data_IF_412658184764
#
_entry.id   IF_412658184764
#
_cell.length_a   1.000
_cell.length_b   1.000
_cell.length_c   1.000
_cell.angle_alpha   90.00
_cell.angle_beta   90.00
_cell.angle_gamma   90.00
#
_symmetry.space_group_name_H-M   'P 1'
#
loop_
_entity.id
_entity.type
_entity.pdbx_description
1 polymer ?
#
# COMPACT_ATOMS: atom_id res chain seq x y z
N UNK A 1 33.74 -30.74 5.74
CA UNK A 1 32.97 -29.61 5.79
C UNK A 1 31.74 -29.10 5.92
N UNK A 2 31.43 -28.38 7.00
CA UNK A 2 30.01 -28.03 7.64
C UNK A 2 28.78 -27.34 6.36
N UNK A 3 28.29 -27.89 5.90
CA UNK A 3 27.41 -27.04 4.91
C UNK A 3 26.79 -26.38 6.13
N UNK A 4 26.87 -24.98 5.80
CA UNK A 4 25.97 -23.78 6.74
C UNK A 4 24.32 -24.13 5.87
N UNK A 5 23.82 -24.81 7.03
CA UNK A 5 22.37 -24.47 6.18
C UNK A 5 21.96 -22.54 6.03
N UNK A 6 21.47 -22.68 4.88
CA UNK A 6 20.72 -21.31 4.11
C UNK A 6 20.12 -20.99 5.20
N UNK A 7 20.21 -20.01 5.94
CA UNK A 7 19.07 -19.52 6.91
C UNK A 7 17.74 -19.05 6.16
N UNK A 8 17.16 -19.28 5.88
CA UNK A 8 15.98 -19.25 5.01
C UNK A 8 15.23 -18.00 5.25
N UNK A 9 16.21 -16.79 5.46
CA UNK A 9 15.49 -15.29 6.32
C UNK A 9 14.75 -14.93 5.16
N UNK A 10 13.24 -15.12 5.79
CA UNK A 10 11.93 -14.20 5.73
C UNK A 10 12.47 -13.00 4.78
N UNK A 11 11.91 -12.46 3.71
CA UNK A 11 12.46 -11.38 2.69
C UNK A 11 10.96 -10.21 3.46
N UNK A 12 11.81 -8.84 3.41
CA UNK A 12 10.83 -7.55 3.27
C UNK A 12 9.49 -7.74 1.94
N UNK A 13 9.95 -8.43 1.21
CA UNK A 13 8.74 -9.05 0.17
C UNK A 13 7.77 -10.08 0.56
N UNK A 14 8.03 -10.96 1.14
CA UNK A 14 7.35 -11.67 2.04
C UNK A 14 6.29 -11.32 3.16
N UNK A 15 7.13 -10.39 3.86
CA UNK A 15 6.25 -9.60 4.78
C UNK A 15 5.37 -8.92 4.87
N UNK A 16 5.29 -8.03 3.55
CA UNK A 16 4.42 -6.90 2.86
C UNK A 16 3.75 -7.78 2.01
N UNK A 17 3.80 -9.06 1.69
CA UNK A 17 3.25 -10.07 0.99
C UNK A 17 1.79 -10.55 2.19
N UNK A 18 2.55 -10.71 3.30
CA UNK A 18 1.55 -11.43 4.47
C UNK A 18 0.77 -9.78 4.81
N UNK A 19 0.92 -8.70 5.31
CA UNK A 19 0.31 -7.67 5.52
C UNK A 19 -0.54 -7.18 4.41
N UNK A 20 -0.43 -7.99 3.24
CA UNK A 20 -1.26 -7.35 2.16
C UNK A 20 -2.61 -8.55 1.92
N UNK A 21 -1.82 -9.87 1.84
CA UNK A 21 -2.73 -10.67 2.22
C UNK A 21 -3.75 -10.54 3.28
N UNK A 22 -3.24 -10.21 4.56
CA UNK A 22 -3.98 -10.04 5.65
C UNK A 22 -4.90 -8.82 5.33
N UNK A 23 -4.72 -7.57 4.71
CA UNK A 23 -5.88 -6.58 5.11
C UNK A 23 -6.82 -6.87 3.73
N UNK A 24 -6.61 -7.60 2.85
CA UNK A 24 -7.64 -8.23 1.62
C UNK A 24 -8.20 -9.22 2.26
N UNK A 25 -8.09 -9.98 3.58
CA UNK A 25 -8.59 -11.10 4.09
C UNK A 25 -9.75 -10.05 4.95
N UNK A 26 -9.60 -9.21 5.50
CA UNK A 26 -10.39 -8.64 6.46
C UNK A 26 -11.64 -7.98 5.54
N UNK A 27 -12.67 -7.47 6.52
CA UNK A 27 -14.44 -7.28 5.93
C UNK A 27 -14.11 -5.88 5.68
N UNK A 28 -13.29 -4.82 6.81
CA UNK A 28 -13.20 -3.76 6.74
C UNK A 28 -11.76 -2.91 7.36
N UNK A 29 -11.37 -2.09 6.20
CA UNK A 29 -10.17 -1.60 6.08
C UNK A 29 -10.04 -0.87 7.76
N UNK A 30 -10.79 -0.54 8.62
CA UNK A 30 -10.76 0.22 9.80
C UNK A 30 -10.11 -1.39 11.01
N UNK A 31 -10.91 -2.21 10.14
CA UNK A 31 -9.96 -3.35 11.14
C UNK A 31 -8.56 -3.44 10.97
N UNK A 32 -7.83 -3.46 9.50
CA UNK A 32 -6.92 -3.35 9.62
C UNK A 32 -5.94 -2.43 9.80
N UNK A 33 -6.26 -1.13 10.19
CA UNK A 33 -5.54 0.44 10.44
C UNK A 33 -5.58 0.09 12.44
N UNK A 34 -6.54 -0.62 12.90
CA UNK A 34 -6.86 -1.23 14.29
C UNK A 34 -5.43 -2.10 14.59
N UNK A 35 -5.65 -3.28 13.67
CA UNK A 35 -4.60 -4.20 13.75
C UNK A 35 -3.66 -3.23 13.87
N UNK A 36 -2.69 -2.81 12.82
CA UNK A 36 -1.77 -1.96 12.46
C UNK A 36 -1.09 -1.10 14.42
N UNK A 37 -2.56 -0.34 14.59
CA UNK A 37 -1.92 0.68 15.68
C UNK A 37 -1.83 -0.73 16.87
N UNK A 38 -2.38 -1.65 17.28
CA UNK A 38 -2.27 -2.98 18.13
C UNK A 38 -1.04 -3.54 17.81
N UNK A 39 -0.67 -3.32 16.94
CA UNK A 39 0.40 -4.03 16.54
C UNK A 39 1.96 -3.21 17.18
N UNK A 40 1.75 -2.07 16.72
CA UNK A 40 2.75 -1.44 16.89
C UNK A 40 2.72 -0.67 18.07
N UNK A 41 1.83 -0.72 18.79
CA UNK A 41 1.96 -0.19 20.50
C UNK A 41 2.49 -1.14 21.58
N UNK A 42 1.82 -2.61 21.16
CA UNK A 42 2.10 -3.90 22.03
C UNK A 42 3.09 -4.44 22.07
N UNK A 43 4.23 -5.22 22.94
CA UNK A 43 5.34 -5.58 23.06
C UNK A 43 5.05 -7.13 22.11
N UNK A 44 5.97 -7.32 22.09
CA UNK A 44 5.79 -8.66 20.47
C UNK A 44 5.71 -9.97 21.66
N UNK A 45 6.07 -9.76 22.86
CA UNK A 45 5.48 -11.31 23.78
C UNK A 45 3.70 -11.43 24.33
N UNK A 46 3.22 -9.88 23.88
CA UNK A 46 2.04 -10.28 24.67
C UNK A 46 1.05 -9.74 22.66
N UNK A 47 1.09 -9.50 21.83
CA UNK A 47 0.86 -9.07 20.79
C UNK A 47 -0.10 -10.56 19.85
N UNK A 48 0.57 -11.37 20.16
CA UNK A 48 -0.75 -12.76 19.08
C UNK A 48 -1.67 -13.14 19.95
N UNK A 49 -2.08 -12.19 21.41
CA UNK A 49 -2.77 -12.37 21.95
C UNK A 49 -4.14 -11.03 21.62
N UNK A 50 -3.36 -10.34 21.48
CA UNK A 50 -4.24 -8.79 21.46
C UNK A 50 -4.71 -8.63 19.67
N UNK A 51 -3.95 -9.19 18.92
CA UNK A 51 -4.73 -8.91 17.90
C UNK A 51 -5.60 -10.17 17.08
N UNK A 52 -5.52 -11.68 17.95
CA UNK A 52 -6.42 -12.76 17.68
C UNK A 52 -8.17 -12.16 17.38
N UNK A 53 -8.61 -11.33 18.07
CA UNK A 53 -9.73 -10.92 17.05
C UNK A 53 -9.77 -10.39 15.72
N UNK A 54 -8.43 -10.11 15.40
CA UNK A 54 -8.82 -9.69 13.53
C UNK A 54 -8.42 -10.62 13.06
N UNK A 55 -7.69 -11.95 13.54
CA UNK A 55 -7.70 -13.07 12.74
C UNK A 55 -9.07 -13.95 12.83
N UNK A 56 -9.63 -13.87 13.80
CA UNK A 56 -11.39 -14.52 13.77
C UNK A 56 -11.86 -14.03 12.90
N UNK A 57 -12.11 -12.52 12.42
CA UNK A 57 -13.19 -12.07 11.40
C UNK A 57 -12.38 -12.32 10.47
N UNK A 58 -10.99 -12.59 10.12
CA UNK A 58 -10.30 -13.07 8.63
C UNK A 58 -10.92 -14.44 7.68
N UNK A 59 -11.17 -14.00 6.98
CA UNK A 59 -11.47 -14.69 5.68
C UNK A 59 -10.33 -15.91 5.69
N UNK A 60 -8.93 -15.53 5.40
CA UNK A 60 -8.23 -17.00 5.92
C UNK A 60 -7.49 -17.39 7.26
N UNK A 61 -8.09 -18.68 7.61
CA UNK A 61 -7.68 -18.98 8.59
C UNK A 61 -5.60 -19.56 8.73
N UNK A 62 -5.12 -19.50 7.84
CA UNK A 62 -3.94 -20.15 7.55
C UNK A 62 -3.00 -18.73 7.98
N UNK A 63 -3.51 -17.42 7.88
CA UNK A 63 -2.75 -16.74 8.28
C UNK A 63 -2.76 -16.28 9.57
N UNK A 64 -3.08 -16.37 10.74
CA UNK A 64 -3.18 -16.74 12.51
C UNK A 64 -1.57 -17.49 12.68
N UNK A 65 -1.60 -18.64 11.78
CA UNK A 65 -0.73 -19.31 11.91
C UNK A 65 0.61 -18.72 11.55
N UNK A 66 0.78 -18.13 9.94
CA UNK A 66 2.16 -17.61 9.45
C UNK A 66 2.15 -16.10 10.56
N UNK A 67 1.19 -15.47 10.89
CA UNK A 67 1.72 -14.58 11.78
C UNK A 67 2.47 -14.91 12.91
N UNK A 68 2.12 -16.58 13.42
CA UNK A 68 2.47 -16.58 14.72
C UNK A 68 4.36 -16.91 14.45
N UNK A 69 4.63 -17.54 13.22
CA UNK A 69 5.80 -18.05 12.81
C UNK A 69 6.30 -16.62 12.77
N UNK A 70 5.87 -15.70 12.20
CA UNK A 70 6.39 -14.53 12.07
C UNK A 70 6.79 -13.46 13.38
N UNK A 71 5.81 -13.58 13.97
CA UNK A 71 6.10 -12.56 15.98
C UNK A 71 7.14 -14.08 16.10
N UNK A 72 7.38 -15.17 16.58
CA UNK A 72 7.80 -15.88 17.07
C UNK A 72 10.06 -15.69 16.14
N UNK A 73 10.01 -15.60 14.92
CA UNK A 73 10.86 -14.97 13.90
C UNK A 73 11.36 -13.47 15.16
N UNK A 74 10.70 -12.69 15.14
CA UNK A 74 10.75 -11.54 15.75
C UNK A 74 11.67 -11.20 17.25
N UNK A 75 10.88 -12.36 17.97
CA UNK A 75 11.10 -12.37 19.15
C UNK A 75 12.68 -12.64 19.31
N UNK A 76 12.90 -13.76 18.67
CA UNK A 76 14.39 -14.57 18.40
C UNK A 76 15.53 -13.72 17.89
N UNK A 77 14.96 -12.19 17.01
CA UNK A 77 15.89 -12.00 16.08
C UNK A 77 15.39 -10.37 16.08
N UNK A 78 16.16 -9.34 16.51
CA UNK A 78 15.71 -7.82 16.19
C UNK A 78 15.98 -7.53 14.93
N UNK A 79 16.64 -8.08 14.40
CA UNK A 79 16.91 -7.64 13.03
C UNK A 79 15.53 -7.98 12.24
N UNK A 80 15.04 -9.03 12.34
CA UNK A 80 14.15 -9.58 11.62
C UNK A 80 12.62 -8.67 12.54
N UNK A 81 12.48 -8.27 13.71
CA UNK A 81 11.57 -7.11 14.40
C UNK A 81 12.17 -5.84 13.78
N UNK A 82 13.08 -5.61 13.41
CA UNK A 82 13.11 -4.19 13.06
C UNK A 82 12.83 -4.03 11.83
N UNK A 83 12.67 -5.27 10.68
CA UNK A 83 12.64 -5.25 9.33
C UNK A 83 10.69 -5.11 9.53
N UNK A 84 9.99 -6.42 10.15
CA UNK A 84 9.04 -6.85 10.34
C UNK A 84 8.48 -5.18 10.79
N UNK A 85 9.11 -4.47 11.82
CA UNK A 85 8.14 -2.86 12.11
C UNK A 85 8.28 -2.19 11.18
N UNK A 86 9.40 -1.89 10.41
CA UNK A 86 10.00 -1.00 9.26
C UNK A 86 8.22 -1.39 7.82
N UNK A 87 8.42 -1.97 7.68
CA UNK A 87 7.70 -2.53 6.73
C UNK A 87 5.85 -2.85 7.04
N UNK A 88 5.82 -2.65 8.22
CA UNK A 88 4.58 -2.66 8.87
C UNK A 88 4.19 -0.81 8.89
N UNK A 89 4.92 -0.24 9.30
CA UNK A 89 5.36 1.27 9.27
C UNK A 89 4.90 2.27 7.64
N UNK A 90 5.29 1.28 6.63
CA UNK A 90 5.05 1.94 5.48
C UNK A 90 4.12 1.21 4.75
N UNK A 91 3.57 0.21 5.09
CA UNK A 91 2.59 -0.50 4.55
C UNK A 91 1.57 0.50 3.24
N UNK A 92 0.60 1.43 4.10
CA UNK A 92 -0.27 2.32 2.87
C UNK A 92 0.77 2.92 2.08
N UNK A 93 1.90 3.00 2.33
CA UNK A 93 2.68 3.54 1.45
C UNK A 93 3.50 2.68 0.27
N UNK A 94 3.39 1.47 0.82
CA UNK A 94 3.97 0.58 -0.22
C UNK A 94 2.79 -0.18 -1.19
N UNK A 95 1.26 0.24 -0.39
CA UNK A 95 0.17 -0.20 -1.26
C UNK A 95 0.05 1.01 -2.32
N UNK A 96 0.82 2.11 -2.29
CA UNK A 96 0.40 3.16 -3.21
C UNK A 96 1.81 2.92 -4.25
N UNK A 97 2.51 2.55 -3.91
CA UNK A 97 3.76 2.24 -5.05
C UNK A 97 3.26 0.65 -5.90
N UNK A 98 2.84 -0.33 -4.74
CA UNK A 98 2.41 -1.62 -5.95
C UNK A 98 1.37 -1.06 -6.91
N UNK A 99 0.52 -0.50 -6.53
CA UNK A 99 -0.10 0.64 -7.77
C UNK A 99 0.44 1.19 -8.78
N UNK A 100 0.99 1.85 -8.26
CA UNK A 100 2.07 2.64 -9.42
C UNK A 100 2.73 1.49 -10.14
N UNK A 101 3.45 0.30 -9.51
CA UNK A 101 4.36 -0.85 -10.59
C UNK A 101 3.21 -1.55 -11.18
N UNK A 102 1.79 -1.44 -11.08
CA UNK A 102 0.84 -2.23 -11.49
C UNK A 102 1.00 -3.64 -11.31
N UNK A 103 1.19 -3.85 -9.93
CA UNK A 103 1.27 -4.79 -9.09
C UNK A 103 2.33 -6.15 -9.52
N UNK A 104 3.53 -5.72 -10.73
CA UNK A 104 4.38 -6.44 -10.50
C UNK A 104 5.01 -6.78 -9.41
N UNK A 105 5.08 -8.06 -9.45
CA UNK A 105 5.94 -8.87 -8.22
C UNK A 105 7.34 -8.74 -8.61
N UNK A 106 7.85 -8.69 -9.48
CA UNK A 106 9.37 -8.28 -9.99
C UNK A 106 9.82 -6.98 -9.61
N UNK A 107 9.06 -6.10 -10.22
CA UNK A 107 9.07 -4.61 -9.31
C UNK A 107 9.15 -4.28 -8.23
N UNK A 108 7.88 -5.14 -7.31
CA UNK A 108 7.43 -4.46 -6.18
C UNK A 108 8.73 -5.42 -5.35
N UNK A 109 9.62 -6.10 -5.63
CA UNK A 109 10.68 -6.91 -4.69
C UNK A 109 12.22 -5.77 -5.11
N UNK A 110 12.03 -5.69 -6.27
CA UNK A 110 13.13 -5.05 -6.75
C UNK A 110 13.13 -3.15 -6.15
N UNK A 111 11.55 -3.09 -5.82
CA UNK A 111 11.81 -1.42 -5.21
C UNK A 111 12.03 -1.74 -3.32
N UNK A 112 11.65 -2.94 -2.79
CA UNK A 112 12.03 -3.03 -1.67
C UNK A 112 13.12 -3.20 -1.61
N UNK A 113 14.19 -4.16 -2.60
CA UNK A 113 15.72 -4.62 -2.05
C UNK A 113 16.11 -2.92 -2.17
N UNK A 114 15.62 -2.06 -3.11
CA UNK A 114 16.14 -0.55 -3.35
C UNK A 114 16.03 0.04 -2.01
N UNK A 115 14.58 0.25 -1.43
CA UNK A 115 14.66 0.43 0.04
C UNK A 115 15.18 -0.29 1.63
N UNK A 116 15.73 -1.33 1.20
CA UNK A 116 16.54 -1.34 2.26
C UNK A 116 16.32 -1.98 3.72
N UNK A 117 15.13 -2.17 4.03
CA UNK A 117 14.32 -2.66 5.24
C UNK A 117 14.99 -3.14 6.02
N UNK A 118 15.44 -4.44 5.65
CA UNK A 118 16.32 -5.49 5.96
C UNK A 118 17.93 -5.33 6.64
N UNK A 119 18.13 -3.76 5.94
CA UNK A 119 19.53 -3.11 6.38
C UNK A 119 19.31 -2.13 7.62
N UNK A 120 19.38 -2.25 9.00
CA UNK A 120 18.82 -1.35 9.95
C UNK A 120 20.42 -0.06 10.02
N UNK A 121 21.52 -0.85 9.22
CA UNK A 121 22.42 0.86 8.99
C UNK A 121 22.80 1.38 7.47
N UNK A 122 21.61 0.76 6.77
CA UNK A 122 21.36 1.87 5.74
C UNK A 122 21.44 3.38 5.47
N UNK A 123 22.37 4.07 5.23
CA UNK A 123 22.21 5.38 5.16
C UNK A 123 20.97 6.05 3.92
N UNK A 124 20.62 7.11 4.45
CA UNK A 124 19.50 7.96 3.39
C UNK A 124 19.81 8.52 2.12
N UNK A 125 21.20 8.22 2.31
CA UNK A 125 22.16 8.64 0.97
C UNK A 125 22.35 7.00 -0.34
N UNK A 126 22.48 5.73 0.77
CA UNK A 126 22.25 4.14 0.27
C UNK A 126 21.14 3.99 -0.14
N UNK A 127 20.23 4.55 0.18
CA UNK A 127 18.45 4.10 0.15
C UNK A 127 18.27 4.73 -1.34
N UNK A 128 18.81 6.24 -0.93
CA UNK A 128 18.62 6.93 -2.36
C UNK A 128 18.93 6.86 -3.96
N UNK A 129 19.94 5.66 -3.62
CA UNK A 129 21.02 5.72 -5.04
C UNK A 129 20.37 4.37 -5.39
N UNK A 130 20.01 3.77 -4.43
CA UNK A 130 19.16 2.62 -4.89
C UNK A 130 17.77 2.62 -5.13
N UNK A 131 17.32 3.48 -5.18
CA UNK A 131 15.93 3.63 -5.32
C UNK A 131 16.46 4.00 -6.88
N UNK A 132 17.25 5.53 -7.09
CA UNK A 132 17.45 5.97 -8.19
C UNK A 132 17.50 5.28 -9.08
N UNK A 133 18.49 3.85 -9.09
CA UNK A 133 18.67 3.10 -9.63
C UNK A 133 17.81 1.63 -10.65
N UNK A 134 17.10 1.57 -9.38
CA UNK A 134 15.63 0.69 -9.49
C UNK A 134 14.83 1.76 -10.57
N UNK A 135 15.02 3.20 -10.30
CA UNK A 135 13.83 3.84 -11.44
C UNK A 135 14.33 3.86 -12.71
N UNK A 136 15.27 4.34 -12.72
CA UNK A 136 16.47 3.86 -14.03
C UNK A 136 16.66 2.88 -14.94
N UNK A 137 17.20 1.68 -14.30
CA UNK A 137 17.24 0.30 -15.26
C UNK A 137 16.18 -0.20 -15.23
N UNK A 138 15.28 -0.67 -14.01
CA UNK A 138 14.12 -1.61 -14.01
C UNK A 138 12.31 -0.81 -14.49
N UNK A 139 12.26 -0.04 -14.32
CA UNK A 139 11.17 0.55 -14.59
C UNK A 139 11.03 1.26 -16.02
N UNK A 140 9.88 1.17 -16.97
CA UNK A 140 9.79 2.17 -17.75
C UNK A 140 9.21 3.92 -17.47
N UNK A 141 9.07 4.62 -18.49
CA UNK A 141 9.15 5.85 -18.22
C UNK A 141 8.21 6.16 -17.28
N UNK A 142 6.63 5.04 -18.40
CA UNK A 142 5.44 5.47 -17.38
C UNK A 142 4.90 4.90 -16.16
N UNK A 143 5.63 3.70 -15.68
CA UNK A 143 5.74 3.33 -14.36
C UNK A 143 6.70 4.30 -13.62
N UNK A 144 7.54 4.94 -14.30
CA UNK A 144 8.69 5.70 -13.04
C UNK A 144 7.82 7.42 -13.20
N UNK A 145 6.83 7.79 -13.92
CA UNK A 145 6.51 8.83 -13.59
C UNK A 145 4.93 8.74 -12.87
N UNK A 146 4.77 7.38 -12.56
CA UNK A 146 3.61 7.26 -11.87
C UNK A 146 4.17 6.88 -10.16
N UNK A 147 5.26 6.33 -10.12
CA UNK A 147 6.17 6.55 -8.88
C UNK A 147 6.24 7.68 -8.72
N UNK A 148 6.66 8.43 -9.55
CA UNK A 148 7.20 10.49 -9.45
C UNK A 148 6.28 10.86 -8.64
N UNK A 149 4.77 10.53 -9.27
CA UNK A 149 3.44 10.72 -8.80
C UNK A 149 3.09 10.25 -7.15
N UNK A 150 3.01 9.13 -6.83
CA UNK A 150 2.84 8.69 -5.68
C UNK A 150 4.11 9.28 -4.49
N UNK A 151 5.42 9.52 -5.19
CA UNK A 151 6.32 10.29 -3.87
C UNK A 151 5.84 12.20 -3.95
N UNK A 152 5.54 12.79 -4.87
CA UNK A 152 4.90 13.96 -4.83
C UNK A 152 3.42 14.22 -4.05
N UNK A 153 2.84 13.44 -4.06
CA UNK A 153 1.33 12.58 -3.53
C UNK A 153 2.03 12.80 -1.73
N UNK A 154 2.59 11.60 -1.72
CA UNK A 154 3.15 12.09 -0.21
C UNK A 154 3.79 13.22 0.63
N UNK A 155 4.37 13.49 -0.01
CA UNK A 155 4.96 14.55 0.19
C UNK A 155 3.84 15.88 -0.10
N UNK A 156 2.96 16.32 -0.98
CA UNK A 156 2.23 16.73 -0.52
C UNK A 156 1.21 16.74 0.64
N UNK A 157 0.53 15.51 0.42
CA UNK A 157 -0.12 15.12 2.20
C UNK A 157 0.74 15.68 3.11
N UNK A 158 1.52 15.46 3.58
CA UNK A 158 2.61 15.65 5.00
C UNK A 158 2.51 17.36 4.56
N UNK A 159 2.86 17.86 3.57
CA UNK A 159 3.21 19.36 3.91
C UNK A 159 2.01 20.56 3.52
N UNK A 160 0.74 19.84 3.20
CA UNK A 160 -0.73 20.54 2.93
C UNK A 160 -1.64 20.13 4.47
N UNK A 161 -1.69 18.99 4.33
CA UNK A 161 -2.20 18.26 5.14
C UNK A 161 -3.53 17.70 4.54
N UNK A 162 -3.31 17.48 3.36
CA UNK A 162 -4.40 16.86 2.36
C UNK A 162 -4.61 15.20 2.85
N UNK A 163 -6.21 15.03 2.16
CA UNK A 163 -6.13 12.97 2.79
C UNK A 163 -5.89 12.33 1.04
N UNK A 164 -5.75 11.16 1.34
CA UNK A 164 -5.52 10.67 0.44
C UNK A 164 -6.65 10.44 -0.74
N UNK A 165 -7.88 10.97 -0.55
CA UNK A 165 -9.63 11.15 -0.74
C UNK A 165 -8.80 12.10 -2.04
N UNK A 166 -8.94 12.80 -1.39
CA UNK A 166 -8.46 14.60 -1.80
C UNK A 166 -7.27 14.28 -2.98
N UNK A 167 -6.05 13.86 -3.18
CA UNK A 167 -5.11 13.52 -3.74
C UNK A 167 -5.58 12.28 -4.92
N UNK A 168 -6.00 11.20 -4.38
CA UNK A 168 -6.92 10.15 -5.17
C UNK A 168 -7.92 10.94 -6.42
N UNK A 169 -8.86 12.00 -5.46
CA UNK A 169 -9.94 12.46 -6.86
C UNK A 169 -9.05 13.61 -7.69
N UNK A 170 -7.74 14.06 -7.14
CA UNK A 170 -7.37 14.85 -7.81
C UNK A 170 -6.63 14.55 -9.11
N UNK A 171 -5.64 13.48 -8.79
CA UNK A 171 -4.81 12.92 -9.78
C UNK A 171 -6.38 12.10 -10.67
N UNK A 172 -7.36 11.92 -10.62
CA UNK A 172 -7.86 11.23 -11.24
C UNK A 172 -9.00 12.29 -11.84
N UNK A 173 -8.65 13.40 -11.49
CA UNK A 173 -9.94 14.54 -12.50
C UNK A 173 -8.92 15.28 -13.35
N UNK A 174 -7.56 14.87 -13.29
CA UNK A 174 -6.42 15.57 -14.05
C UNK A 174 -5.99 14.41 -15.11
N UNK A 175 -6.35 12.82 -14.84
CA UNK A 175 -6.04 12.03 -15.99
C UNK A 175 -4.61 11.98 -16.69
N UNK A 176 -3.17 12.18 -15.96
CA UNK A 176 -2.45 13.21 -16.53
C UNK A 176 -1.20 13.14 -15.63
N UNK A 177 -0.56 12.22 -14.98
CA UNK A 177 0.77 12.35 -14.12
C UNK A 177 1.28 13.36 -13.98
N UNK A 178 1.61 14.08 -15.66
CA UNK A 178 2.42 14.74 -15.45
C UNK A 178 2.23 16.47 -15.06
N UNK A 179 1.29 16.69 -15.66
CA UNK A 179 0.62 17.65 -15.13
C UNK A 179 0.00 17.72 -13.69
N UNK A 180 -0.48 16.59 -13.11
CA UNK A 180 -0.52 16.62 -11.84
C UNK A 180 0.18 16.71 -10.92
N UNK A 181 2.01 16.40 -11.00
CA UNK A 181 2.80 16.75 -10.30
C UNK A 181 3.01 17.95 -10.51
N UNK A 182 3.07 18.80 -11.44
CA UNK A 182 3.30 20.15 -12.00
C UNK A 182 2.41 20.76 -10.93
N UNK A 183 1.19 20.29 -10.44
CA UNK A 183 -0.22 21.13 -10.05
C UNK A 183 0.36 20.98 -8.13
N UNK A 184 0.54 19.77 -8.19
CA UNK A 184 1.03 19.80 -6.71
C UNK A 184 2.29 20.41 -6.31
N UNK A 185 3.29 20.48 -7.01
CA UNK A 185 4.40 21.55 -7.09
C UNK A 185 4.33 22.69 -6.73
N UNK A 186 3.33 22.97 -7.58
CA UNK A 186 2.71 24.92 -7.71
C UNK A 186 2.17 25.39 -6.22
N UNK A 187 1.38 23.90 -5.97
CA UNK A 187 0.26 23.89 -4.36
C UNK A 187 1.70 23.90 -3.34
N UNK A 188 2.43 23.49 -3.43
CA UNK A 188 3.47 23.12 -2.36
C UNK A 188 4.56 24.57 -2.55
N UNK A 189 4.89 25.10 -3.16
CA UNK A 189 5.77 26.15 -3.52
C UNK A 189 5.03 27.09 -3.20
N UNK A 190 3.43 27.47 -3.24
CA UNK A 190 2.62 28.49 -3.07
C UNK A 190 2.47 28.42 -1.06
N UNK A 191 2.27 27.44 -0.57
CA UNK A 191 2.47 27.35 0.33
C UNK A 191 3.36 27.84 1.27
N UNK A 192 4.34 27.55 0.77
CA UNK A 192 5.88 27.65 1.35
C UNK A 192 6.02 29.52 1.14
N UNK A 193 5.54 29.91 0.23
CA UNK A 193 5.65 31.48 -0.13
C UNK A 193 4.23 32.32 0.38
N UNK A 194 3.36 31.68 1.05
CA UNK A 194 2.13 32.13 1.76
C UNK A 194 1.53 33.23 0.44
N UNK A 195 0.80 32.73 -0.33
CA UNK A 195 0.59 33.40 -1.82
C UNK A 195 -1.10 33.36 -1.35
N UNK A 196 -1.91 34.62 -1.83
CA UNK A 196 -3.19 34.37 -1.96
C UNK A 196 -3.36 33.15 -2.93
N UNK A 197 -4.62 32.87 -2.45
CA UNK A 197 -5.34 31.47 -3.42
C UNK A 197 -6.01 31.85 -4.50
N UNK A 198 -6.18 32.70 -5.45
CA UNK A 198 -6.17 33.35 -6.56
C UNK A 198 -5.06 33.51 -7.22
N UNK A 199 -4.26 33.50 -6.41
CA UNK A 199 -2.91 34.02 -7.51
C UNK A 199 -2.31 32.17 -7.83
N UNK A 200 -2.65 31.04 -6.75
CA UNK A 200 -2.11 29.91 -7.03
C UNK A 200 -3.29 29.17 -7.89
N UNK A 201 -4.33 29.76 -8.07
CA UNK A 201 -5.50 28.94 -8.73
C UNK A 201 -5.15 30.12 -9.98
N UNK A 202 -5.13 31.05 -10.15
CA UNK A 202 -4.42 31.37 -12.03
C UNK A 202 -2.90 30.58 -12.11
N UNK A 203 -1.93 30.66 -11.37
CA UNK A 203 -0.91 29.60 -12.18
C UNK A 203 -1.34 28.57 -12.52
N UNK A 204 -1.87 27.33 -11.56
CA UNK A 204 -2.34 26.39 -12.27
C UNK A 204 -3.67 26.13 -13.38
N UNK A 205 -4.57 27.25 -13.58
CA UNK A 205 -5.50 27.47 -14.69
C UNK A 205 -4.19 27.96 -16.29
N UNK A 206 -3.37 28.56 -15.88
CA UNK A 206 -2.30 28.86 -17.48
C UNK A 206 -2.04 27.19 -17.44
N UNK A 207 -1.46 26.57 -16.64
CA UNK A 207 -0.87 25.16 -17.18
C UNK A 207 -1.69 24.25 -17.82
N UNK A 208 -2.79 24.21 -17.03
CA UNK A 208 -4.04 23.46 -17.46
C UNK A 208 -5.13 23.90 -18.76
N UNK A 209 -4.96 25.00 -19.25
CA UNK A 209 -5.16 25.40 -20.20
C UNK A 209 -4.59 25.51 -21.37
N UNK A 210 -3.42 25.17 -21.06
CA UNK A 210 -2.18 24.80 -22.32
C UNK A 210 -2.16 23.23 -22.48
N UNK A 211 -2.37 22.49 -21.76
CA UNK A 211 -1.93 21.32 -21.81
C UNK A 211 -3.87 20.44 -22.08
N UNK A 212 -4.89 20.88 -21.12
CA UNK A 212 -5.76 19.45 -20.90
C UNK A 212 -7.05 21.03 -20.39
N UNK A 213 -7.38 21.68 -21.47
CA UNK A 213 -8.47 23.03 -21.02
C UNK A 213 -9.54 22.41 -20.23
N UNK A 214 -10.13 21.18 -20.87
CA UNK A 214 -11.35 20.75 -20.53
C UNK A 214 -11.73 19.80 -18.96
N UNK A 215 -10.38 19.57 -18.61
CA UNK A 215 -10.85 19.74 -17.34
C UNK A 215 -10.73 20.68 -16.31
N UNK A 216 -9.99 21.74 -16.77
CA UNK A 216 -10.18 23.18 -15.52
C UNK A 216 -11.34 23.22 -14.89
N UNK A 217 -12.72 23.55 -15.23
CA UNK A 217 -14.10 24.06 -14.65
C UNK A 217 -14.16 22.83 -13.60
N UNK A 218 -13.89 21.49 -13.90
CA UNK A 218 -14.31 20.60 -12.66
C UNK A 218 -13.11 20.58 -11.40
N UNK A 219 -12.07 20.31 -12.25
CA UNK A 219 -10.97 20.51 -11.10
C UNK A 219 -10.78 22.04 -10.13
N UNK A 220 -11.15 23.13 -10.62
CA UNK A 220 -11.20 24.74 -10.36
C UNK A 220 -12.22 24.61 -8.69
N UNK A 221 -13.65 23.98 -9.82
CA UNK A 221 -14.45 23.54 -8.53
C UNK A 221 -14.19 22.55 -7.18
N UNK A 222 -13.22 21.72 -7.51
CA UNK A 222 -12.33 20.79 -6.72
C UNK A 222 -11.31 21.32 -5.73
N UNK A 223 -10.34 22.04 -6.18
CA UNK A 223 -9.64 22.99 -5.56
C UNK A 223 -10.38 24.16 -4.51
N UNK A 224 -11.50 24.59 -5.23
CA UNK A 224 -12.38 25.76 -4.12
C UNK A 224 -12.88 25.02 -3.22
N UNK A 225 -13.51 23.88 -3.48
CA UNK A 225 -14.08 23.03 -2.11
C UNK A 225 -13.07 22.52 -0.97
N UNK A 226 -12.06 22.27 -1.58
CA UNK A 226 -11.02 21.97 -0.85
C UNK A 226 -10.51 22.77 0.14
N UNK A 227 -10.11 24.03 -0.52
CA UNK A 227 -9.18 25.52 -0.14
C UNK A 227 -10.69 25.75 1.01
N UNK A 228 -11.72 26.03 0.64
CA UNK A 228 -12.70 26.44 1.30
C UNK A 228 -13.43 25.43 2.46
N UNK A 229 -11.97 24.00 2.64
CA UNK A 229 -12.94 23.14 3.43
C UNK A 229 -14.09 22.73 3.72
N UNK A 230 -14.90 22.81 2.45
CA UNK A 230 -16.50 22.28 2.69
C UNK A 230 -16.71 20.95 2.19
N UNK A 231 -18.07 20.41 3.10
CA UNK A 231 -17.72 18.94 2.89
C UNK A 231 -17.66 18.69 1.08
N UNK A 232 -16.87 17.59 1.11
CA UNK A 232 -16.46 17.26 -0.52
C UNK A 232 -17.43 16.35 -0.50
N UNK A 233 -18.65 16.28 -1.80
CA UNK A 233 -19.20 15.15 -2.26
C UNK A 233 -18.38 14.20 -3.39
N UNK A 234 -17.63 13.55 -2.80
CA UNK A 234 -16.09 12.84 -3.71
C UNK A 234 -17.23 11.84 -5.58
N UNK A 235 -18.63 11.06 -4.58
CA UNK A 235 -19.48 10.53 -5.88
C UNK A 235 -19.62 11.29 -6.78
N UNK A 236 -20.02 12.71 -6.55
CA UNK A 236 -20.09 13.79 -7.57
C UNK A 236 -18.92 14.00 -8.95
N UNK A 237 -17.97 13.94 -7.83
CA UNK A 237 -16.34 13.86 -8.98
C UNK A 237 -16.29 12.75 -9.16
N UNK A 238 -16.43 11.50 -9.01
CA UNK A 238 -16.48 10.04 -9.45
C UNK A 238 -17.27 9.90 -10.38
N UNK A 239 -18.22 10.56 -10.46
CA UNK A 239 -19.61 10.22 -11.88
C UNK A 239 -18.76 11.29 -12.99
N UNK A 240 -18.29 12.00 -12.65
CA UNK A 240 -17.71 13.14 -13.49
C UNK A 240 -16.69 12.57 -14.60
N UNK A 241 -15.80 11.86 -13.15
CA UNK A 241 -14.71 11.22 -13.93
C UNK A 241 -14.81 10.07 -14.93
N UNK A 242 -15.94 9.15 -14.81
CA UNK A 242 -16.84 8.00 -15.34
C UNK A 242 -16.99 8.44 -16.31
N UNK A 243 -17.73 9.60 -16.39
CA UNK A 243 -18.80 10.16 -17.82
C UNK A 243 -17.71 10.84 -18.76
N UNK A 244 -16.68 11.26 -18.34
CA UNK A 244 -15.14 12.12 -19.16
C UNK A 244 -14.56 10.10 -19.78
N UNK A 245 -14.29 9.44 -19.04
CA UNK A 245 -13.47 8.11 -19.67
C UNK A 245 -14.33 7.37 -20.51
N UNK A 246 -15.81 7.47 -20.15
CA UNK A 246 -16.59 7.02 -21.02
C UNK A 246 -16.89 7.55 -22.35
N UNK A 247 -17.10 8.58 -22.43
CA UNK A 247 -17.15 9.45 -23.49
C UNK A 247 -15.49 10.10 -24.28
N UNK A 248 -14.77 9.50 -23.78
CA UNK A 248 -12.87 9.49 -24.37
C UNK A 248 -12.92 8.57 -25.19
N UNK A 249 -13.03 7.34 -24.85
CA UNK A 249 -13.70 5.79 -25.26
C UNK A 249 -13.91 6.06 -26.35
N UNK A 250 -15.49 6.71 -26.59
CA UNK A 250 -16.37 6.76 -27.59
C UNK A 250 -16.12 7.36 -28.95
N UNK A 251 -14.79 8.47 -28.53
CA UNK A 251 -14.51 9.60 -29.36
C UNK A 251 -13.16 8.89 -30.64
N UNK A 252 -12.47 7.90 -29.99
CA UNK A 252 -11.64 7.53 -30.44
C UNK A 252 -11.76 6.36 -31.35
N UNK A 253 -13.27 5.71 -31.07
CA UNK A 253 -13.75 4.64 -31.83
C UNK A 253 -14.22 5.37 -33.13
N UNK A 254 -14.50 6.40 -33.58
CA UNK A 254 -14.39 6.76 -34.91
C UNK A 254 -13.23 7.00 -35.61
N UNK A 255 -12.05 6.81 -35.52
CA UNK A 255 -10.66 7.64 -35.88
C UNK A 255 -9.62 6.81 -36.19
N UNK A 256 -9.34 5.79 -35.03
CA UNK A 256 -8.29 4.57 -35.33
C UNK A 256 -8.49 3.12 -35.25
N UNK A 257 -8.41 2.67 -36.76
CA UNK A 257 -8.32 1.44 -37.47
C UNK A 257 -7.13 1.66 -37.75
N UNK A 258 -6.03 1.72 -37.20
CA UNK A 258 -4.47 1.15 -37.22
C UNK A 258 -3.73 1.35 -35.73
N UNK A 259 -3.18 0.50 -35.31
CA UNK A 259 -1.93 0.28 -34.40
C UNK A 259 -2.21 0.78 -32.80
N UNK A 260 -2.26 -0.33 -32.35
CA UNK A 260 -1.52 -0.76 -31.14
C UNK A 260 -2.65 -0.35 -29.89
N UNK A 261 -3.68 -1.30 -30.25
CA UNK A 261 -4.47 -1.77 -28.70
C UNK A 261 -3.92 -2.63 -28.00
N UNK A 262 -3.06 -1.84 -26.24
CA UNK A 262 -3.31 -2.88 -25.51
C UNK A 262 -3.04 -2.19 -24.40
N UNK A 263 -3.84 -1.02 -23.98
CA UNK A 263 -4.44 -0.78 -22.60
C UNK A 263 -5.43 -2.04 -21.57
N UNK A 264 -4.64 -3.24 -21.60
CA UNK A 264 -5.75 -3.81 -20.58
C UNK A 264 -5.96 -3.27 -19.18
N UNK A 265 -7.06 -3.12 -19.23
CA UNK A 265 -7.71 -3.00 -17.67
C UNK A 265 -7.15 -4.18 -17.13
N UNK A 266 -6.41 -3.93 -15.76
CA UNK A 266 -6.25 -4.56 -14.62
C UNK A 266 -7.70 -4.93 -14.34
N UNK A 267 -8.59 -6.29 -14.58
CA UNK A 267 -9.56 -6.63 -14.32
C UNK A 267 -9.43 -7.35 -12.88
N UNK A 268 -10.68 -6.96 -11.87
CA UNK A 268 -10.49 -7.10 -10.38
C UNK A 268 -11.01 -9.12 -10.60
N UNK A 269 -11.15 -9.44 -11.52
CA UNK A 269 -11.08 -10.75 -11.92
C UNK A 269 -9.46 -12.05 -11.88
N UNK A 270 -8.50 -11.21 -11.97
CA UNK A 270 -6.80 -11.63 -12.25
C UNK A 270 -6.76 -12.03 -10.78
N UNK A 271 -7.15 -11.14 -9.52
CA UNK A 271 -6.66 -11.60 -8.26
C UNK A 271 -7.22 -12.51 -7.90
N UNK A 272 -8.09 -13.25 -8.44
CA UNK A 272 -8.11 -14.38 -7.76
C UNK A 272 -7.73 -15.95 -8.37
N UNK A 273 -7.08 -15.69 -9.31
CA UNK A 273 -6.24 -17.00 -9.97
C UNK A 273 -4.94 -16.67 -9.12
N UNK A 274 -4.15 -15.76 -8.62
CA UNK A 274 -3.18 -15.62 -7.83
C UNK A 274 -2.97 -16.81 -6.90
N UNK A 275 -3.94 -16.06 -5.99
CA UNK A 275 -4.33 -16.92 -4.77
C UNK A 275 -3.76 -18.19 -4.44
N UNK A 276 -4.57 -19.45 -5.48
CA UNK A 276 -3.72 -20.39 -5.92
C UNK A 276 -2.45 -20.86 -5.41
N UNK A 277 -1.50 -19.77 -6.06
CA UNK A 277 -0.13 -19.97 -6.10
C UNK A 277 0.57 -20.03 -4.68
N UNK A 278 0.22 -19.10 -3.68
CA UNK A 278 0.57 -18.67 -2.47
C UNK A 278 0.18 -19.81 -1.71
N UNK A 279 -1.09 -20.58 -1.77
CA UNK A 279 -1.32 -21.43 -0.90
C UNK A 279 -0.04 -22.76 -1.38
N UNK A 280 1.03 -23.04 -1.75
CA UNK A 280 1.32 -24.07 -2.21
C UNK A 280 2.98 -23.71 -1.91
N UNK A 281 3.32 -22.63 -1.12
CA UNK A 281 4.74 -22.79 -0.30
C UNK A 281 4.22 -23.32 0.33
N UNK A 282 5.35 -24.92 0.48
CA UNK A 282 5.11 -25.93 1.56
C UNK A 282 6.30 -25.29 3.27
N UNK A 283 5.73 -24.83 3.78
CA UNK A 283 6.31 -24.69 5.36
C UNK A 283 6.48 -26.22 5.30
N UNK A 284 7.27 -26.86 5.29
CA UNK A 284 7.52 -28.06 5.92
C UNK A 284 8.13 -27.94 6.94
N UNK A 285 7.79 -28.29 8.30
CA UNK A 285 8.40 -28.15 9.17
C UNK A 285 9.46 -29.37 9.39
N UNK A 286 10.75 -29.20 9.32
CA UNK A 286 11.41 -30.04 9.80
C UNK A 286 11.16 -29.51 11.20
N UNK A 287 10.72 -30.52 11.97
CA UNK A 287 10.47 -30.46 13.23
C UNK A 287 9.60 -31.61 13.90
N UNK A 288 10.28 -32.81 13.91
CA UNK A 288 9.85 -34.54 14.57
C UNK A 288 10.19 -33.98 15.84
N UNK A 289 9.43 -33.72 16.78
CA UNK A 289 9.10 -33.87 18.25
C UNK A 289 9.22 -32.75 19.16
N UNK A 290 8.85 -31.74 19.02
CA UNK A 290 8.39 -30.92 20.44
C UNK A 290 6.87 -31.35 20.90
N UNK A 291 6.55 -31.76 22.15
CA UNK A 291 5.43 -31.92 22.96
C UNK A 291 4.42 -30.91 22.71
N UNK A 292 3.15 -30.90 22.15
CA UNK A 292 2.08 -30.07 21.77
C UNK A 292 1.33 -29.93 23.80
N UNK A 293 1.89 -28.70 24.27
CA UNK A 293 1.85 -28.16 25.82
C UNK A 293 0.33 -27.78 25.23
N UNK A 294 -0.76 -29.04 25.96
CA UNK A 294 -1.51 -28.16 26.44
C UNK A 294 -2.18 -27.24 27.34
N UNK A 295 -2.82 -26.36 27.19
CA UNK A 295 -3.25 -25.60 28.37
C UNK A 295 -3.94 -25.57 29.25
N UNK A 296 -3.50 -25.28 30.60
CA UNK A 296 -3.02 -25.59 31.77
C UNK A 296 -5.05 -25.90 31.97
N UNK A 297 -5.79 -26.41 32.44
CA UNK A 297 -6.86 -27.13 32.53
C UNK A 297 -7.19 -25.91 34.01
N UNK A 298 -8.16 -25.11 34.62
CA UNK A 298 -8.71 -24.18 35.29
C UNK A 298 -8.96 -25.46 36.03
N UNK A 299 -8.98 -25.21 38.03
CA UNK A 299 -9.24 -26.12 38.54
C UNK A 299 -10.91 -26.30 38.79
N UNK A 300 -11.33 -25.65 38.22
CA UNK A 300 -13.07 -25.47 38.37
C UNK A 300 -13.64 -26.58 37.44
N UNK A 301 -12.85 -27.35 36.29
CA UNK A 301 -13.41 -28.49 35.74
C UNK A 301 -13.17 -30.02 36.20
N UNK A 302 -12.18 -29.96 37.53
CA UNK A 302 -12.06 -30.81 38.24
C UNK A 302 -12.70 -31.46 39.11
N UNK A 303 -13.78 -30.25 40.00
CA UNK A 303 -14.52 -30.51 40.74
C UNK A 303 -16.15 -31.16 40.18
N UNK A 304 -16.59 -30.97 38.77
CA UNK A 304 -17.82 -31.27 38.37
C UNK A 304 -17.64 -32.85 37.92
N UNK A 305 -16.46 -33.83 38.01
CA UNK A 305 -16.30 -35.04 37.21
C UNK A 305 -16.84 -36.02 38.51
N UNK A 306 -16.27 -35.45 40.25
CA UNK A 306 -16.38 -36.32 41.40
C UNK A 306 -18.00 -36.09 41.91
N UNK A 307 -18.90 -36.04 41.03
CA UNK A 307 -20.39 -36.00 41.57
C UNK A 307 -21.08 -36.73 40.86
N UNK A 308 -21.13 -37.72 40.43
CA UNK A 308 -22.07 -38.93 39.87
C UNK A 308 -21.51 -40.25 40.63
N UNK A 309 -21.78 -41.15 41.36
CA UNK A 309 -21.46 -42.36 41.81
C UNK A 309 -23.46 -42.23 42.06
#
# INVERSE_FOLDING_TARGET
>A
MKKKAAEQTTTPYAIYGFFRSFRESLPDDNDFSDFISTLTITPMKDVVEMVLPFFHRSSDKNLLTQFQILIRQAEQNSSFESTLMRVCDAIDMLGKVELALGFDERLMDGYLRAMQFDNGSASHQQVWSGLQRFLNEECDPNIKKRMERVFAEQKAGDELGLSDDILTTASALVGDDSLYIEILETLQLNNRQNLPWDTVIMRIQRNIEQKKPQVWPMLRKFLDDVHSRRVIDFNFYWDFIDYQYMNEQYADDQYINDQYANDQYINDSETYNIQQKLANINLESENDGVNVIEPPQTQEAQRKQQVVQ
#
